data_IF_402926115138
#
_entry.id   IF_402926115138
#
_cell.length_a   1.000
_cell.length_b   1.000
_cell.length_c   1.000
_cell.angle_alpha   90.00
_cell.angle_beta   90.00
_cell.angle_gamma   90.00
#
_symmetry.space_group_name_H-M   'P 1'
#
loop_
_entity.id
_entity.type
_entity.pdbx_description
1 polymer ?
#
# COMPACT_ATOMS: atom_id res chain seq x y z
N UNK A 1 -7.60 6.66 -23.52
CA UNK A 1 -7.00 7.71 -22.47
C UNK A 1 -6.17 6.91 -21.79
N UNK A 2 -5.36 7.45 -21.01
CA UNK A 2 -4.51 6.24 -19.78
C UNK A 2 -5.31 6.66 -18.75
N UNK A 3 -5.30 5.23 -17.56
CA UNK A 3 -5.74 4.99 -16.20
C UNK A 3 -5.39 6.40 -15.38
N UNK A 4 -6.21 7.07 -14.78
CA UNK A 4 -5.74 7.78 -14.31
C UNK A 4 -5.73 7.23 -12.19
N UNK A 5 -4.34 7.96 -12.12
CA UNK A 5 -4.01 6.96 -10.17
C UNK A 5 -3.72 7.94 -9.51
N UNK A 6 -4.24 7.97 -8.25
CA UNK A 6 -3.82 8.17 -7.06
C UNK A 6 -3.36 7.50 -6.28
N UNK A 7 -1.87 7.57 -5.62
CA UNK A 7 -1.26 6.83 -4.58
C UNK A 7 -0.58 7.36 -3.51
N UNK A 8 -1.32 6.65 -2.42
CA UNK A 8 -1.22 7.32 -0.85
C UNK A 8 -0.05 6.47 -0.87
N UNK A 9 1.28 7.02 -0.12
CA UNK A 9 2.32 5.60 0.31
C UNK A 9 2.97 6.51 1.69
N UNK A 10 3.70 5.73 2.46
CA UNK A 10 4.41 5.58 3.52
C UNK A 10 5.83 5.86 3.24
N UNK A 11 6.24 5.64 2.09
CA UNK A 11 6.98 5.67 1.17
C UNK A 11 8.68 4.67 1.77
N UNK A 12 8.87 3.71 1.54
CA UNK A 12 10.12 3.08 2.08
C UNK A 12 11.01 2.46 1.08
N UNK A 13 11.49 1.39 1.28
CA UNK A 13 12.10 0.55 0.06
C UNK A 13 11.12 -0.07 -1.13
N UNK A 14 10.17 -0.32 -0.39
CA UNK A 14 9.30 -1.66 -1.25
C UNK A 14 8.08 -0.82 -2.13
N UNK A 15 7.76 0.59 -1.43
CA UNK A 15 6.51 1.21 -1.53
C UNK A 15 7.30 2.25 -3.16
N UNK A 16 9.09 2.53 -2.83
CA UNK A 16 9.64 2.91 -3.93
C UNK A 16 9.75 2.08 -5.30
N UNK A 17 9.62 0.67 -4.70
CA UNK A 17 9.49 0.43 -6.03
C UNK A 17 8.11 -0.08 -6.49
N UNK A 18 6.92 0.16 -5.51
CA UNK A 18 5.26 0.16 -6.52
C UNK A 18 5.54 1.61 -7.22
N UNK A 19 5.99 2.95 -7.01
CA UNK A 19 6.10 3.55 -6.95
C UNK A 19 6.89 3.68 -8.66
N UNK A 20 8.05 3.25 -8.39
CA UNK A 20 8.93 3.10 -10.40
C UNK A 20 7.22 2.27 -10.99
N UNK A 21 6.92 1.34 -10.89
CA UNK A 21 6.21 0.33 -11.36
C UNK A 21 4.80 1.40 -11.80
N UNK A 22 4.77 2.15 -11.19
CA UNK A 22 3.31 2.98 -11.37
C UNK A 22 4.03 4.28 -12.49
N UNK A 23 5.04 4.76 -12.33
CA UNK A 23 5.33 5.85 -12.71
C UNK A 23 6.31 5.43 -14.14
N UNK A 24 6.58 4.54 -14.46
CA UNK A 24 7.19 3.92 -15.41
C UNK A 24 5.72 3.13 -16.30
N UNK A 25 4.73 3.15 -16.16
CA UNK A 25 3.49 2.40 -17.12
C UNK A 25 2.96 3.31 -17.90
N UNK A 26 3.10 2.98 -18.96
CA UNK A 26 2.80 3.82 -20.20
C UNK A 26 1.11 4.24 -20.48
N UNK A 27 0.51 3.24 -19.74
CA UNK A 27 -0.68 3.58 -19.83
C UNK A 27 -1.15 4.14 -18.30
N UNK A 28 -0.51 4.08 -17.76
CA UNK A 28 -1.07 5.13 -16.07
C UNK A 28 -0.86 6.15 -16.51
N UNK A 29 -1.62 7.17 -16.03
CA UNK A 29 -1.36 8.98 -15.23
C UNK A 29 -1.59 9.03 -14.05
N UNK A 30 -0.31 9.03 -13.55
CA UNK A 30 -0.18 9.37 -11.73
C UNK A 30 -0.32 11.18 -11.78
N UNK A 31 -1.81 11.04 -11.12
CA UNK A 31 -2.17 12.80 -10.66
C UNK A 31 -1.99 13.42 -9.64
N UNK A 32 -1.64 12.18 -8.70
CA UNK A 32 -1.20 12.76 -7.20
C UNK A 32 -0.24 11.07 -6.62
N UNK A 33 0.47 11.72 -5.76
CA UNK A 33 1.50 10.96 -4.59
C UNK A 33 1.33 11.49 -3.27
N UNK A 34 0.28 11.58 -2.65
CA UNK A 34 -0.09 11.53 -1.56
C UNK A 34 0.67 10.84 -0.49
N UNK A 35 1.44 11.71 0.85
CA UNK A 35 2.47 10.57 1.79
C UNK A 35 2.05 10.84 2.99
N UNK A 36 1.91 9.70 3.76
CA UNK A 36 1.37 9.58 4.81
C UNK A 36 3.07 9.14 6.24
N UNK A 37 2.58 9.10 7.27
CA UNK A 37 3.66 8.90 8.17
C UNK A 37 2.90 7.27 8.54
N UNK A 38 3.80 5.95 8.19
CA UNK A 38 4.07 4.33 8.24
C UNK A 38 5.64 4.26 8.71
N UNK A 39 6.34 3.45 7.60
CA UNK A 39 7.71 2.70 7.99
C UNK A 39 8.57 3.63 8.16
N UNK A 40 8.22 5.51 7.93
CA UNK A 40 9.53 6.13 8.22
C UNK A 40 8.33 7.23 8.89
N UNK A 41 8.75 8.14 9.73
CA UNK A 41 8.65 9.69 9.33
C UNK A 41 7.96 10.39 8.71
N UNK A 42 7.23 10.93 8.36
CA UNK A 42 6.22 11.81 7.31
C UNK A 42 7.56 12.54 6.10
N UNK A 43 8.47 13.13 7.01
CA UNK A 43 9.86 13.97 6.18
C UNK A 43 10.37 13.32 5.54
N UNK A 44 10.69 12.17 6.55
CA UNK A 44 11.56 10.95 5.73
C UNK A 44 10.99 10.26 4.49
N UNK A 45 9.66 10.08 4.64
CA UNK A 45 8.82 9.05 3.58
C UNK A 45 8.77 10.42 2.03
N UNK A 46 8.55 11.53 2.76
CA UNK A 46 8.69 12.57 1.56
C UNK A 46 9.71 12.86 0.71
N UNK A 47 10.81 12.79 1.20
CA UNK A 47 12.34 12.83 0.50
C UNK A 47 12.31 11.57 -0.41
N UNK A 48 11.73 10.23 0.17
CA UNK A 48 12.08 9.30 -0.22
C UNK A 48 10.89 9.24 -1.43
N UNK A 49 9.58 9.85 -1.71
CA UNK A 49 8.49 9.94 -2.49
C UNK A 49 9.37 10.84 -3.75
N UNK A 50 10.11 11.95 -3.70
CA UNK A 50 10.24 12.75 -4.06
C UNK A 50 11.55 12.22 -4.75
N UNK A 51 12.14 11.18 -4.17
CA UNK A 51 13.32 11.17 -4.82
C UNK A 51 12.95 9.99 -6.02
N UNK A 52 12.60 9.36 -5.68
CA UNK A 52 11.74 8.09 -6.55
C UNK A 52 11.25 8.30 -7.63
N UNK A 53 10.31 9.90 -7.96
CA UNK A 53 9.86 10.38 -8.86
C UNK A 53 10.96 11.17 -9.65
N UNK A 54 12.07 11.84 -9.20
CA UNK A 54 12.95 12.04 -10.00
C UNK A 54 13.75 11.23 -10.37
N UNK A 55 13.92 9.68 -10.17
CA UNK A 55 14.84 8.66 -10.44
C UNK A 55 13.98 8.43 -11.65
N UNK A 56 12.74 8.55 -11.64
CA UNK A 56 11.91 7.54 -12.45
C UNK A 56 11.87 8.89 -13.95
N UNK A 57 12.17 10.32 -13.67
CA UNK A 57 12.06 11.26 -14.45
C UNK A 57 11.04 12.04 -14.39
N UNK A 58 9.85 11.68 -13.21
CA UNK A 58 8.27 11.89 -13.33
C UNK A 58 8.19 13.50 -12.63
N UNK A 59 7.46 14.43 -12.99
CA UNK A 59 6.99 15.55 -13.28
C UNK A 59 5.45 15.36 -12.29
N UNK A 60 5.13 14.18 -11.52
CA UNK A 60 3.62 13.77 -10.62
C UNK A 60 4.28 14.69 -9.66
N UNK A 61 2.93 15.36 -8.96
CA UNK A 61 3.11 16.22 -7.63
C UNK A 61 2.75 15.64 -6.63
N UNK A 62 3.53 15.54 -6.06
CA UNK A 62 4.29 15.17 -4.50
C UNK A 62 3.27 15.60 -3.13
N UNK A 63 2.39 15.42 -2.39
CA UNK A 63 1.57 16.36 -1.37
C UNK A 63 2.21 15.53 -0.06
N UNK A 64 2.32 15.89 0.76
CA UNK A 64 2.54 16.18 2.29
C UNK A 64 0.82 15.98 2.98
N UNK A 65 1.14 14.98 3.83
CA UNK A 65 -0.21 14.54 4.33
C UNK A 65 -0.05 14.30 5.88
N UNK A 66 -0.38 13.72 6.66
CA UNK A 66 -0.48 13.43 7.95
C UNK A 66 0.83 12.92 9.04
N UNK A 67 1.44 13.39 9.82
CA UNK A 67 2.65 12.64 10.31
C UNK A 67 2.25 11.85 11.26
N UNK A 68 1.09 11.11 11.93
CA UNK A 68 0.91 10.38 12.77
C UNK A 68 -0.27 9.81 12.16
N UNK A 69 -0.74 8.48 13.04
CA UNK A 69 -2.77 8.16 13.13
C UNK A 69 -3.00 8.79 13.96
N UNK A 70 -4.35 8.65 13.69
CA UNK A 70 -5.74 9.25 13.98
C UNK A 70 -5.53 9.51 15.33
N UNK A 71 -5.36 8.50 16.27
CA UNK A 71 -5.77 7.99 17.77
C UNK A 71 -4.53 7.54 18.25
N UNK A 72 -3.52 7.27 18.31
CA UNK A 72 -2.22 6.45 18.30
C UNK A 72 -0.66 7.17 18.10
N UNK A 73 0.22 6.69 18.54
CA UNK A 73 1.64 7.51 18.42
C UNK A 73 2.26 6.44 17.45
N UNK A 74 2.45 7.40 16.29
CA UNK A 74 3.37 6.76 15.02
C UNK A 74 4.41 5.93 16.03
N UNK A 75 4.81 4.94 15.44
CA UNK A 75 5.63 3.98 15.28
C UNK A 75 6.19 3.50 14.11
N UNK A 76 7.34 4.15 13.75
CA UNK A 76 7.85 4.08 12.75
C UNK A 76 8.09 1.97 12.12
N UNK A 77 8.43 1.74 11.11
CA UNK A 77 8.83 0.46 10.71
C UNK A 77 10.50 0.28 10.39
N UNK A 78 11.73 1.62 10.86
CA UNK A 78 12.80 1.91 10.67
C UNK A 78 13.82 0.81 10.92
N UNK A 79 12.98 -0.24 11.76
CA UNK A 79 14.13 -1.18 11.99
C UNK A 79 13.89 -2.51 10.89
N UNK A 80 13.06 -2.32 10.18
CA UNK A 80 12.75 -3.18 8.82
C UNK A 80 13.65 -2.46 7.53
N UNK A 81 12.99 -0.96 7.53
CA UNK A 81 13.23 -0.67 6.14
C UNK A 81 15.21 0.17 5.96
N UNK A 82 15.68 0.21 7.12
CA UNK A 82 16.23 1.40 7.64
C UNK A 82 16.22 2.42 7.88
N UNK A 83 17.06 3.62 8.89
CA UNK A 83 17.15 4.52 9.48
C UNK A 83 16.19 5.83 8.69
N UNK A 84 16.63 5.84 7.07
CA UNK A 84 16.32 6.24 6.06
C UNK A 84 15.22 5.55 5.21
N UNK A 85 14.86 4.67 5.12
CA UNK A 85 13.34 3.76 4.96
C UNK A 85 14.20 3.34 3.29
N UNK A 86 15.09 3.81 3.09
CA UNK A 86 16.21 2.93 1.42
C UNK A 86 17.08 2.37 1.99
N UNK A 87 17.51 1.71 3.20
CA UNK A 87 18.08 0.62 3.17
C UNK A 87 19.17 1.08 3.84
N UNK A 88 19.74 2.37 4.06
CA UNK A 88 20.69 2.91 4.67
C UNK A 88 21.52 3.33 3.53
N UNK A 89 21.15 3.17 2.10
CA UNK A 89 22.26 3.36 1.34
C UNK A 89 23.18 4.96 0.74
N UNK A 90 22.21 5.67 1.16
CA UNK A 90 22.95 7.32 1.33
C UNK A 90 22.53 7.85 0.12
N UNK A 91 21.06 7.40 -0.69
CA UNK A 91 20.88 8.20 -1.50
C UNK A 91 20.76 10.06 -1.22
N UNK A 92 21.31 10.89 -2.57
CA UNK A 92 20.97 11.92 -1.87
C UNK A 92 19.84 12.84 -2.19
N UNK A 93 19.70 14.00 -1.34
CA UNK A 93 18.06 14.43 -0.94
C UNK A 93 17.74 14.73 -2.83
N UNK A 94 16.45 14.81 -2.77
CA UNK A 94 15.93 15.53 -3.87
C UNK A 94 16.09 16.78 -3.97
N UNK A 95 15.70 17.68 -5.36
CA UNK A 95 15.69 18.95 -5.76
C UNK A 95 14.43 18.96 -5.83
N UNK A 96 13.61 18.33 -6.28
CA UNK A 96 12.08 18.72 -6.19
C UNK A 96 11.52 19.04 -4.76
N UNK A 97 10.68 19.83 -4.66
CA UNK A 97 10.14 20.18 -3.54
C UNK A 97 8.60 19.70 -3.09
N UNK A 98 7.96 19.13 -1.99
CA UNK A 98 6.51 18.82 -2.14
C UNK A 98 5.70 20.44 -2.38
N UNK A 99 4.19 19.81 -3.24
CA UNK A 99 3.20 20.54 -3.46
C UNK A 99 3.08 21.35 -2.50
N UNK A 100 2.72 22.65 -1.58
CA UNK A 100 2.16 23.19 -0.89
C UNK A 100 0.49 22.96 -0.09
N UNK A 101 0.22 22.08 -0.98
CA UNK A 101 -1.21 21.91 -0.43
C UNK A 101 -0.95 20.21 0.65
N UNK A 102 -1.70 20.10 1.68
CA UNK A 102 -2.15 19.21 1.95
C UNK A 102 -3.00 17.82 1.63
N UNK A 103 -1.97 17.09 1.69
CA UNK A 103 -2.18 15.75 0.84
C UNK A 103 -3.53 15.11 1.40
N UNK A 104 -4.61 15.02 2.11
CA UNK A 104 -5.96 14.90 2.62
C UNK A 104 -6.72 16.26 1.46
N UNK A 105 -6.88 17.20 1.24
CA UNK A 105 -7.52 18.39 0.30
C UNK A 105 -7.27 17.92 -1.10
N UNK A 106 -5.21 17.28 -1.42
CA UNK A 106 -5.63 17.25 -3.23
C UNK A 106 -6.38 15.55 -2.89
N UNK A 107 -5.73 14.61 -2.11
CA UNK A 107 -7.01 13.62 -2.25
C UNK A 107 -8.64 14.13 -2.55
N UNK A 108 -9.09 14.69 -2.17
CA UNK A 108 -10.10 15.34 -1.90
C UNK A 108 -10.31 15.69 -3.83
N UNK A 109 -9.85 17.31 -4.11
CA UNK A 109 -9.65 17.40 -5.01
C UNK A 109 -9.39 16.72 -6.48
N UNK A 110 -8.51 15.79 -6.52
CA UNK A 110 -7.91 14.86 -7.39
C UNK A 110 -9.13 13.71 -7.86
N UNK A 111 -9.24 13.45 -6.45
CA UNK A 111 -10.46 12.49 -7.05
C UNK A 111 -11.68 13.13 -7.50
N UNK A 112 -12.49 14.46 -7.00
CA UNK A 112 -13.42 14.87 -7.42
C UNK A 112 -12.93 15.63 -9.27
N UNK A 113 -11.73 15.76 -9.17
CA UNK A 113 -11.74 16.11 -10.69
C UNK A 113 -11.47 15.26 -11.94
N UNK A 114 -11.34 13.80 -11.27
CA UNK A 114 -11.18 12.23 -11.94
C UNK A 114 -12.29 11.38 -11.60
N UNK A 115 -13.48 11.86 -12.16
CA UNK A 115 -14.34 10.21 -12.45
C UNK A 115 -14.19 9.32 -12.90
N UNK A 116 -13.69 7.72 -12.10
CA UNK A 116 -13.66 6.91 -12.65
C UNK A 116 -12.01 6.59 -12.05
N UNK A 117 -10.87 7.28 -11.33
CA UNK A 117 -9.96 6.93 -10.64
C UNK A 117 -9.88 5.80 -10.00
N UNK A 118 -8.53 5.17 -10.07
CA UNK A 118 -8.15 4.42 -9.67
C UNK A 118 -7.50 4.58 -8.41
N UNK A 119 -7.72 4.73 -7.56
CA UNK A 119 -6.81 5.28 -5.89
C UNK A 119 -5.96 3.40 -5.36
N UNK A 120 -4.54 4.00 -5.22
CA UNK A 120 -3.87 2.91 -4.98
C UNK A 120 -3.41 3.22 -3.38
N UNK A 121 -3.66 2.62 -2.33
CA UNK A 121 -3.11 2.72 -1.21
C UNK A 121 -1.79 2.23 -0.80
N UNK A 122 -0.79 2.35 0.05
CA UNK A 122 0.42 0.91 0.13
C UNK A 122 0.86 1.27 1.77
N UNK A 123 0.55 2.73 2.26
CA UNK A 123 0.62 2.67 3.79
C UNK A 123 -0.40 2.83 4.58
N UNK A 124 -0.27 3.19 6.22
CA UNK A 124 -1.53 3.64 7.29
C UNK A 124 -2.44 4.58 5.65
N UNK A 125 -3.52 3.87 6.39
CA UNK A 125 -4.97 4.45 5.58
C UNK A 125 -5.28 5.50 6.21
N UNK A 126 -4.40 6.73 7.17
CA UNK A 126 -5.05 8.06 7.73
C UNK A 126 -5.38 9.18 6.69
N UNK A 127 -4.74 9.70 5.78
CA UNK A 127 -5.04 10.43 4.71
C UNK A 127 -6.30 10.19 4.45
N UNK A 128 -6.76 8.58 3.52
CA UNK A 128 -7.80 8.33 3.43
C UNK A 128 -8.90 8.46 3.56
N UNK A 129 -8.62 8.65 4.82
CA UNK A 129 -9.86 7.99 5.71
C UNK A 129 -10.30 9.29 6.64
N UNK A 130 -9.40 10.46 6.44
CA UNK A 130 -9.98 12.19 6.60
C UNK A 130 -10.38 12.66 5.49
N UNK A 131 -9.74 12.45 4.23
CA UNK A 131 -10.47 12.62 2.94
C UNK A 131 -11.88 12.35 2.74
N UNK A 132 -12.33 11.25 3.26
CA UNK A 132 -13.39 10.78 3.48
C UNK A 132 -13.93 11.29 4.18
N UNK A 133 -13.97 11.37 5.58
CA UNK A 133 -14.16 13.10 6.76
C UNK A 133 -14.79 14.06 6.29
N UNK A 134 -13.84 14.33 5.41
CA UNK A 134 -14.08 15.63 4.56
C UNK A 134 -14.63 15.93 3.75
N UNK A 135 -15.00 15.02 3.06
CA UNK A 135 -15.56 14.74 2.07
C UNK A 135 -16.18 13.55 1.46
N UNK A 136 -17.24 13.05 2.02
CA UNK A 136 -17.80 11.41 2.24
C UNK A 136 -18.48 11.09 0.27
N UNK A 137 -18.59 12.71 -0.37
CA UNK A 137 -19.32 12.06 -1.67
C UNK A 137 -18.05 11.80 -3.02
N UNK A 138 -16.75 12.17 -2.04
CA UNK A 138 -15.59 11.50 -3.27
C UNK A 138 -15.37 9.88 -3.65
N UNK A 139 -16.27 9.04 -2.85
CA UNK A 139 -16.87 7.88 -3.38
C UNK A 139 -17.11 7.59 -4.34
N UNK A 140 -18.02 7.96 -4.50
CA UNK A 140 -18.72 8.12 -6.63
C UNK A 140 -17.57 8.17 -7.31
N UNK A 141 -16.62 8.88 -7.34
CA UNK A 141 -15.73 9.32 -8.25
C UNK A 141 -14.72 8.04 -8.13
N UNK A 142 -14.66 6.63 -7.34
CA UNK A 142 -13.48 5.79 -7.18
C UNK A 142 -14.05 4.62 -8.14
N UNK A 143 -13.03 4.34 -8.88
CA UNK A 143 -13.43 3.03 -10.05
C UNK A 143 -13.19 1.93 -8.81
N UNK A 144 -11.22 1.93 -8.52
CA UNK A 144 -11.07 1.13 -8.09
C UNK A 144 -10.84 1.83 -6.44
N UNK A 145 -10.32 0.68 -5.15
CA UNK A 145 -9.36 1.12 -4.30
C UNK A 145 -8.74 0.17 -3.91
N UNK A 146 -7.98 -0.14 -4.15
CA UNK A 146 -6.43 -1.01 -4.09
C UNK A 146 -5.90 -0.91 -2.98
N UNK A 147 -5.85 -1.55 -2.38
CA UNK A 147 -5.38 -1.39 -0.45
C UNK A 147 -4.51 -2.48 -0.70
N UNK A 148 -3.09 -1.76 -0.11
CA UNK A 148 -1.92 -2.98 0.68
C UNK A 148 -2.42 -2.99 2.21
N UNK A 149 -2.53 -3.92 2.34
CA UNK A 149 -2.35 -4.12 3.90
C UNK A 149 -3.26 -5.27 4.54
N UNK A 150 -3.16 -5.44 5.55
CA UNK A 150 -3.87 -6.65 6.42
C UNK A 150 -3.25 -8.02 6.09
N UNK A 151 -3.97 -8.88 7.00
CA UNK A 151 -3.33 -10.07 7.18
C UNK A 151 -4.78 -10.92 6.90
N UNK A 152 -5.41 -11.15 6.15
CA UNK A 152 -6.84 -12.01 5.94
C UNK A 152 -6.94 -13.20 6.13
N UNK A 153 -7.00 -13.60 7.06
CA UNK A 153 -7.22 -15.50 7.42
C UNK A 153 -5.94 -15.73 8.07
N UNK A 154 -4.85 -14.77 7.65
CA UNK A 154 -3.24 -15.22 8.06
C UNK A 154 -2.69 -14.58 9.26
N UNK A 155 -1.27 -14.84 9.46
CA UNK A 155 -0.76 -14.82 10.47
C UNK A 155 -0.27 -13.08 9.96
N UNK A 156 -0.11 -11.96 11.73
CA UNK A 156 0.65 -10.56 10.80
C UNK A 156 1.89 -10.72 10.47
N UNK A 157 2.35 -9.34 10.14
CA UNK A 157 4.00 -9.47 10.19
C UNK A 157 4.79 -8.34 11.55
N UNK A 158 3.74 -7.05 12.48
CA UNK A 158 4.14 -6.74 13.35
C UNK A 158 3.83 -7.50 14.29
N UNK A 159 2.50 -7.30 14.74
CA UNK A 159 2.52 -8.63 15.94
C UNK A 159 1.41 -10.06 15.04
N UNK A 160 1.19 -10.78 16.41
CA UNK A 160 0.74 -11.99 15.76
C UNK A 160 -0.40 -12.11 14.88
N UNK A 161 -1.38 -10.77 15.14
CA UNK A 161 -2.46 -11.02 15.09
C UNK A 161 -2.55 -9.58 13.33
N UNK A 162 -2.04 -8.68 13.52
CA UNK A 162 -1.87 -8.02 12.60
C UNK A 162 -0.89 -7.62 11.51
N UNK A 163 -0.87 -7.37 10.35
CA UNK A 163 -0.08 -6.07 9.58
C UNK A 163 0.13 -4.81 9.71
N UNK A 164 1.20 -4.45 9.50
CA UNK A 164 1.99 -3.43 9.56
C UNK A 164 0.93 -1.61 9.16
N UNK A 165 0.34 -1.62 8.08
CA UNK A 165 -0.78 -1.02 7.74
C UNK A 165 -1.84 -0.62 8.71
N UNK A 166 -2.63 -1.95 8.89
CA UNK A 166 -3.54 -1.34 9.56
C UNK A 166 -3.07 -1.64 10.84
N UNK A 167 -2.21 -1.90 11.48
CA UNK A 167 -1.88 -1.91 12.90
C UNK A 167 -1.58 -0.96 13.19
N UNK A 168 -0.89 0.41 12.48
CA UNK A 168 -0.47 1.79 12.60
C UNK A 168 -1.64 2.53 12.74
N UNK A 169 -2.69 2.28 11.82
CA UNK A 169 -3.84 3.26 12.21
C UNK A 169 -5.39 2.39 11.97
N UNK A 170 -5.56 1.62 12.86
CA UNK A 170 -6.47 0.64 12.74
C UNK A 170 -7.93 1.34 13.11
N UNK A 171 -7.86 2.64 13.25
CA UNK A 171 -9.39 3.75 13.52
C UNK A 171 -9.28 4.05 12.14
N UNK A 172 -8.21 4.20 11.35
CA UNK A 172 -8.44 4.76 9.58
C UNK A 172 -9.03 3.88 8.89
N UNK A 173 -7.94 2.59 8.92
CA UNK A 173 -8.46 1.09 8.43
C UNK A 173 -9.71 1.17 8.38
N UNK A 174 -10.32 1.07 9.21
CA UNK A 174 -11.86 0.88 10.07
C UNK A 174 -12.76 1.48 9.25
N UNK A 175 -12.17 3.17 9.48
CA UNK A 175 -13.30 4.25 8.69
C UNK A 175 -13.42 3.74 7.37
N UNK A 176 -12.33 3.38 6.40
CA UNK A 176 -12.28 3.44 4.91
C UNK A 176 -12.76 2.10 4.78
N UNK A 177 -12.58 1.02 5.33
CA UNK A 177 -13.14 0.01 5.12
C UNK A 177 -14.70 0.13 5.09
N UNK A 178 -15.30 0.96 6.04
CA UNK A 178 -16.93 1.46 6.25
C UNK A 178 -16.96 2.59 5.29
N UNK A 179 -16.53 2.84 5.08
CA UNK A 179 -16.98 4.08 3.67
C UNK A 179 -17.81 4.05 2.45
N UNK A 180 -17.69 2.69 2.01
CA UNK A 180 -18.47 2.40 0.65
C UNK A 180 -17.31 2.71 -0.88
N UNK A 181 -16.34 2.93 -0.26
CA UNK A 181 -15.07 2.38 -1.43
C UNK A 181 -14.74 0.97 -2.42
N UNK A 182 -14.77 1.17 -3.25
CA UNK A 182 -14.60 -0.05 -3.89
C UNK A 182 -13.24 -1.03 -3.85
N UNK A 183 -12.88 -1.20 -2.37
CA UNK A 183 -11.92 -1.43 -1.95
C UNK A 183 -11.67 -3.12 -2.82
N UNK A 184 -10.51 -3.01 -3.07
CA UNK A 184 -9.59 -4.18 -3.35
C UNK A 184 -8.72 -4.80 -2.62
N UNK A 185 -8.84 -5.68 -1.54
CA UNK A 185 -7.32 -5.82 -0.69
C UNK A 185 -6.46 -6.62 -0.84
N UNK A 186 -5.41 -6.44 -0.90
CA UNK A 186 -4.09 -6.83 -0.92
C UNK A 186 -3.16 -7.26 0.23
N UNK A 187 -3.44 -8.56 1.06
CA UNK A 187 -2.80 -8.46 2.07
C UNK A 187 -1.35 -8.91 1.79
N UNK A 188 -0.85 -8.97 3.28
CA UNK A 188 0.49 -9.23 3.31
C UNK A 188 0.79 -10.68 2.82
N UNK A 189 0.03 -12.29 3.12
CA UNK A 189 0.12 -13.41 2.52
C UNK A 189 0.38 -13.50 1.26
N UNK A 190 0.12 -12.22 0.38
CA UNK A 190 0.03 -12.87 -1.40
C UNK A 190 1.58 -12.56 -1.96
N UNK A 191 2.48 -11.62 -0.87
CA UNK A 191 4.02 -11.87 -1.72
C UNK A 191 5.44 -11.91 -0.80
N UNK A 192 4.55 -13.49 -0.18
CA UNK A 192 5.45 -14.08 0.75
C UNK A 192 5.73 -15.36 0.07
N UNK A 193 6.70 -16.17 0.17
CA UNK A 193 7.21 -17.70 -0.31
C UNK A 193 7.99 -17.52 -1.62
N UNK A 194 7.40 -17.88 -2.64
CA UNK A 194 7.52 -18.35 -4.04
C UNK A 194 7.34 -16.17 -4.46
N UNK A 195 6.78 -15.89 -3.94
CA UNK A 195 6.39 -14.17 -4.26
C UNK A 195 7.82 -13.23 -4.03
N UNK A 196 8.86 -13.71 -3.24
CA UNK A 196 9.79 -13.38 -2.67
C UNK A 196 10.79 -13.11 -4.20
N UNK A 197 11.28 -11.92 -4.45
CA UNK A 197 12.59 -12.38 -5.12
C UNK A 197 13.79 -12.78 -4.85
N UNK A 198 13.86 -14.41 -5.61
CA UNK A 198 14.99 -15.04 -4.79
C UNK A 198 16.46 -14.10 -5.60
N UNK A 199 17.26 -15.13 -4.94
CA UNK A 199 18.82 -14.98 -5.75
C UNK A 199 18.69 -14.75 -7.23
N UNK A 200 18.22 -15.75 -7.96
CA UNK A 200 17.77 -15.89 -9.42
C UNK A 200 17.26 -14.54 -9.87
N UNK A 201 16.39 -14.29 -9.34
CA UNK A 201 15.65 -12.79 -9.62
C UNK A 201 16.48 -11.74 -9.38
N UNK A 202 16.98 -11.47 -8.27
CA UNK A 202 17.41 -10.33 -7.90
C UNK A 202 18.87 -10.00 -9.41
N UNK A 203 19.64 -11.13 -9.34
CA UNK A 203 20.37 -11.51 -10.28
C UNK A 203 20.54 -11.30 -11.64
N UNK A 204 18.69 -11.56 -12.08
CA UNK A 204 18.28 -10.91 -13.20
C UNK A 204 17.92 -9.70 -13.19
N UNK A 205 17.60 -8.57 -12.16
CA UNK A 205 16.89 -7.70 -12.07
C UNK A 205 18.51 -6.98 -12.31
N UNK A 206 19.19 -7.09 -11.76
CA UNK A 206 20.68 -6.55 -11.61
C UNK A 206 21.22 -6.62 -13.22
N UNK A 207 21.20 -7.50 -13.77
CA UNK A 207 21.70 -7.82 -15.20
C UNK A 207 21.01 -7.32 -16.25
N UNK A 208 19.80 -6.36 -16.13
CA UNK A 208 19.35 -5.36 -16.42
C UNK A 208 19.98 -4.22 -16.97
N UNK A 209 20.86 -3.55 -15.84
CA UNK A 209 22.27 -2.77 -15.90
C UNK A 209 21.46 -1.23 -15.55
N UNK A 210 20.66 -0.99 -15.57
CA UNK A 210 19.63 0.34 -15.38
C UNK A 210 19.99 0.80 -13.80
N UNK A 211 19.51 2.28 -13.90
CA UNK A 211 19.62 3.10 -12.41
C UNK A 211 18.17 2.50 -11.54
N UNK A 212 17.26 2.04 -12.44
CA UNK A 212 15.98 1.73 -11.24
C UNK A 212 16.48 0.53 -11.13
N UNK A 213 16.95 -0.37 -11.44
CA UNK A 213 17.10 -1.78 -11.52
C UNK A 213 18.14 -1.94 -10.13
N UNK A 214 19.05 -1.19 -10.21
CA UNK A 214 19.96 -0.97 -9.33
C UNK A 214 19.03 -0.96 -7.67
N UNK A 215 18.65 0.60 -7.90
CA UNK A 215 17.89 1.34 -7.45
C UNK A 215 17.20 -0.21 -6.03
N UNK A 216 16.16 -0.75 -7.01
CA UNK A 216 15.38 -1.45 -6.77
C UNK A 216 15.84 -2.47 -5.98
N UNK A 217 16.66 -2.77 -5.81
CA UNK A 217 17.60 -3.88 -5.19
C UNK A 217 17.86 -3.23 -4.54
N UNK A 218 19.07 -2.30 -4.62
CA UNK A 218 20.18 -2.36 -3.08
C UNK A 218 18.76 -1.68 -1.94
N UNK A 219 18.02 -0.58 -2.15
CA UNK A 219 17.26 0.14 -1.00
C UNK A 219 16.69 -0.80 -0.66
N UNK A 220 16.49 -2.10 -0.92
CA UNK A 220 15.72 -3.49 -0.42
C UNK A 220 16.59 -3.98 0.61
N UNK A 221 17.92 -3.94 0.50
CA UNK A 221 19.10 -4.81 1.20
C UNK A 221 18.65 -5.03 3.11
N UNK A 222 17.98 -3.91 3.66
CA UNK A 222 17.78 -4.06 5.20
C UNK A 222 16.44 -4.90 5.20
N UNK A 223 15.93 -4.20 4.47
CA UNK A 223 14.24 -5.11 4.39
C UNK A 223 14.33 -6.77 4.02
N UNK A 224 15.35 -7.34 3.33
CA UNK A 224 15.65 -8.35 3.03
C UNK A 224 16.23 -9.00 4.13
N UNK A 225 17.19 -8.59 4.83
CA UNK A 225 17.86 -9.34 5.72
C UNK A 225 16.90 -9.13 7.19
N UNK A 226 16.01 -8.18 7.45
CA UNK A 226 14.93 -8.00 8.01
C UNK A 226 14.17 -9.34 8.35
N UNK A 227 13.23 -9.40 7.01
CA UNK A 227 12.30 -10.49 6.27
C UNK A 227 13.60 -11.48 6.58
N UNK A 228 14.14 -12.09 6.67
CA UNK A 228 14.99 -13.12 6.59
C UNK A 228 14.71 -14.04 7.96
N UNK A 229 15.26 -13.17 8.77
CA UNK A 229 15.52 -12.98 10.83
C UNK A 229 14.17 -13.19 11.40
N UNK A 230 12.94 -12.57 10.40
CA UNK A 230 11.54 -12.41 11.22
C UNK A 230 11.23 -13.72 10.54
N UNK A 231 11.34 -13.92 8.91
CA UNK A 231 10.15 -15.20 8.49
C UNK A 231 11.02 -16.66 8.37
N UNK A 232 12.38 -16.72 8.32
CA UNK A 232 13.01 -17.32 7.65
C UNK A 232 13.32 -17.43 6.22
N UNK A 233 12.77 -16.54 5.26
CA UNK A 233 12.31 -16.66 4.17
C UNK A 233 13.24 -15.62 3.51
N UNK A 234 13.93 -16.68 2.56
CA UNK A 234 15.31 -15.74 1.53
C UNK A 234 14.41 -15.17 0.22
N UNK A 235 15.33 -14.15 0.45
CA UNK A 235 14.85 -12.99 -0.89
C UNK A 235 14.27 -11.46 -0.67
N UNK A 236 13.98 -11.12 -1.45
CA UNK A 236 13.47 -9.75 -1.31
C UNK A 236 11.26 -9.41 -1.39
N UNK A 237 10.82 -9.47 -0.37
CA UNK A 237 9.72 -9.36 -0.05
C UNK A 237 9.13 -7.91 -0.61
N UNK A 238 8.04 -7.84 -1.27
CA UNK A 238 7.56 -6.82 -1.97
C UNK A 238 5.98 -6.70 -2.29
N UNK A 239 5.67 -6.43 -1.09
CA UNK A 239 3.95 -6.48 -0.79
C UNK A 239 3.55 -5.02 -1.96
N UNK A 240 3.80 -3.83 -1.43
CA UNK A 240 3.49 -3.00 -2.59
C UNK A 240 3.18 -2.93 -3.80
N UNK A 241 4.81 -3.55 -4.20
CA UNK A 241 4.99 -3.83 -6.02
C UNK A 241 3.47 -4.94 -5.93
N UNK A 242 3.35 -5.53 -5.20
CA UNK A 242 2.33 -6.91 -5.78
C UNK A 242 1.03 -6.04 -5.42
N UNK A 243 0.83 -5.11 -4.72
CA UNK A 243 -0.67 -4.33 -4.71
C UNK A 243 -0.74 -3.75 -6.09
N UNK A 244 0.42 -2.98 -6.17
CA UNK A 244 0.63 -2.27 -7.40
C UNK A 244 0.32 -3.12 -8.89
N UNK A 245 1.03 -4.12 -9.01
CA UNK A 245 0.53 -5.37 -10.20
C UNK A 245 -0.77 -5.07 -9.79
N UNK A 246 -1.35 -5.74 -8.95
CA UNK A 246 -2.75 -6.17 -9.23
C UNK A 246 -3.53 -4.78 -9.48
N UNK A 247 -3.48 -3.25 -9.15
CA UNK A 247 -4.03 -2.03 -9.44
C UNK A 247 -3.72 -2.40 -11.27
N UNK A 248 -2.45 -2.22 -11.37
CA UNK A 248 -1.68 -2.83 -13.13
C UNK A 248 -2.40 -3.22 -13.94
N UNK A 249 -2.75 -4.23 -13.22
CA UNK A 249 -3.07 -5.57 -14.34
C UNK A 249 -4.17 -6.42 -13.24
N UNK A 250 -5.12 -6.07 -13.40
CA UNK A 250 -6.31 -6.89 -12.49
C UNK A 250 -6.29 -8.75 -12.72
N UNK A 251 -5.80 -9.00 -14.10
CA UNK A 251 -5.78 -10.63 -14.29
C UNK A 251 -4.37 -11.23 -13.48
N UNK A 252 -3.55 -10.13 -12.58
CA UNK A 252 -2.17 -10.75 -11.83
C UNK A 252 -3.31 -11.99 -10.74
N UNK A 253 -4.27 -11.09 -10.32
CA UNK A 253 -4.83 -11.90 -8.95
C UNK A 253 -6.05 -13.38 -9.93
N UNK A 254 -5.25 -14.46 -9.33
CA UNK A 254 -5.77 -15.70 -9.75
C UNK A 254 -7.02 -16.35 -9.22
N UNK A 255 -6.83 -16.12 -7.84
CA UNK A 255 -8.30 -16.26 -6.97
C UNK A 255 -8.73 -15.35 -6.12
N UNK A 256 -9.86 -14.36 -6.48
CA UNK A 256 -10.17 -13.55 -5.52
C UNK A 256 -12.05 -13.87 -5.09
N UNK A 257 -12.08 -12.92 -4.04
CA UNK A 257 -13.76 -12.79 -3.69
C UNK A 257 -14.15 -11.72 -2.88
N UNK A 258 -15.87 -12.07 -2.49
CA UNK A 258 -16.03 -10.91 -2.24
C UNK A 258 -16.84 -10.81 -0.24
N UNK A 259 -15.97 -10.22 0.50
CA UNK A 259 -16.20 -10.41 1.92
C UNK A 259 -16.50 -8.87 2.52
N UNK A 260 -17.31 -9.06 3.74
CA UNK A 260 -17.45 -8.25 5.18
C UNK A 260 -16.02 -8.20 5.25
N UNK A 261 -15.11 -7.22 5.79
CA UNK A 261 -14.03 -6.77 6.61
C UNK A 261 -14.03 -6.14 7.43
N UNK A 262 -13.53 -6.13 8.34
CA UNK A 262 -13.28 -5.35 9.55
C UNK A 262 -12.40 -5.21 9.94
N UNK A 263 -11.36 -4.15 10.93
CA UNK A 263 -10.51 -4.09 11.72
C UNK A 263 -10.69 -3.69 12.89
N UNK A 264 -9.97 -4.35 14.27
CA UNK A 264 -10.09 -4.55 15.70
C UNK A 264 -9.34 -3.39 16.10
N UNK A 265 -9.67 -2.34 17.09
CA UNK A 265 -9.58 -1.50 17.24
C UNK A 265 -9.50 -1.36 18.86
N UNK A 266 -10.13 -2.32 19.53
CA UNK A 266 -10.50 -1.55 20.70
C UNK A 266 -9.17 -2.87 21.65
N UNK A 267 -9.15 -3.85 21.32
CA UNK A 267 -7.93 -5.15 21.93
C UNK A 267 -6.47 -5.04 21.98
N UNK A 268 -6.23 -4.80 22.93
CA UNK A 268 -4.70 -5.01 22.78
C UNK A 268 -4.06 -5.62 21.73
N UNK A 269 -3.86 -7.00 22.06
CA UNK A 269 -3.96 -8.32 21.54
C UNK A 269 -4.09 -8.21 20.68
N UNK A 270 -5.18 -7.93 19.85
CA UNK A 270 -5.57 -8.34 18.32
C UNK A 270 -5.94 -6.84 17.56
N UNK A 271 -5.18 -5.87 18.00
CA UNK A 271 -5.40 -4.86 17.12
C UNK A 271 -4.62 -4.86 16.08
N UNK A 272 -5.24 -4.16 15.26
CA UNK A 272 -4.98 -4.05 13.81
C UNK A 272 -5.49 -5.40 12.97
N UNK A 273 -5.65 -6.07 13.94
CA UNK A 273 -6.24 -7.86 12.75
C UNK A 273 -7.09 -7.58 11.82
N UNK A 274 -7.07 -8.09 11.02
CA UNK A 274 -8.15 -7.91 9.54
C UNK A 274 -9.19 -9.40 9.80
N UNK A 275 -10.36 -8.90 10.23
CA UNK A 275 -11.35 -9.80 10.51
C UNK A 275 -12.31 -9.75 9.53
N UNK A 276 -11.91 -11.01 8.41
CA UNK A 276 -12.94 -11.27 7.63
C UNK A 276 -14.46 -12.52 7.47
N UNK A 277 -15.50 -11.99 7.16
CA UNK A 277 -16.23 -12.84 6.98
C UNK A 277 -16.18 -13.77 6.03
N UNK A 278 -15.94 -14.54 5.89
CA UNK A 278 -15.86 -15.84 4.70
C UNK A 278 -16.70 -16.93 5.14
N UNK A 279 -17.74 -16.78 6.25
CA UNK A 279 -18.69 -18.11 6.31
C UNK A 279 -20.18 -17.36 6.14
N UNK A 280 -20.16 -15.63 5.49
CA UNK A 280 -21.41 -14.78 5.86
C UNK A 280 -22.40 -14.73 6.31
N UNK A 281 -21.37 -15.06 8.41
CA UNK A 281 -22.34 -14.51 9.46
C UNK A 281 -22.33 -13.35 9.60
N UNK A 282 -21.95 -12.54 8.94
CA UNK A 282 -22.69 -11.16 9.85
C UNK A 282 -23.54 -10.56 9.29
N UNK A 283 -24.24 -11.08 8.97
CA UNK A 283 -25.75 -10.70 8.71
C UNK A 283 -26.97 -11.74 9.78
N UNK A 284 -26.35 -12.53 10.07
CA UNK A 284 -27.03 -13.15 11.63
C UNK A 284 -27.51 -12.51 12.64
N UNK A 285 -28.60 -12.86 13.27
CA UNK A 285 -29.16 -12.11 14.32
C UNK A 285 -27.86 -11.62 15.46
N UNK A 286 -27.59 -12.46 16.17
CA UNK A 286 -26.07 -12.29 16.70
C UNK A 286 -25.12 -11.63 16.78
N UNK A 287 -24.36 -11.20 15.26
CA UNK A 287 -23.46 -10.79 14.83
C UNK A 287 -23.92 -9.15 13.86
N UNK A 288 -25.31 -8.65 13.48
CA UNK A 288 -25.66 -7.83 13.00
C UNK A 288 -25.40 -6.32 13.94
N UNK A 289 -25.52 -6.43 14.61
CA UNK A 289 -25.22 -5.20 15.59
C UNK A 289 -23.60 -4.55 15.33
N UNK A 290 -23.26 -5.41 15.26
CA UNK A 290 -21.57 -4.98 14.92
C UNK A 290 -21.25 -5.02 13.66
N UNK A 291 -22.19 -6.12 13.08
CA UNK A 291 -21.90 -5.75 11.37
C UNK A 291 -22.18 -4.91 10.57
N UNK A 292 -23.28 -4.08 11.05
CA UNK A 292 -24.44 -3.46 10.46
C UNK A 292 -24.02 -2.15 9.88
N UNK A 293 -22.85 -1.96 10.18
CA UNK A 293 -22.04 -0.26 9.34
C UNK A 293 -21.85 -0.93 7.83
N UNK A 294 -21.66 -1.80 7.74
CA UNK A 294 -20.50 -3.09 6.71
C UNK A 294 -21.41 -3.55 5.97
N UNK A 295 -22.79 -3.71 6.12
CA UNK A 295 -23.70 -4.87 6.14
C UNK A 295 -25.17 -4.00 5.07
N UNK A 296 -24.20 -2.78 4.85
CA UNK A 296 -25.22 -1.58 4.27
C UNK A 296 -24.61 -0.99 2.72
N UNK A 297 -23.39 -1.99 2.77
CA UNK A 297 -22.11 -1.24 1.72
C UNK A 297 -21.69 -2.57 1.04
N UNK A 298 -21.26 -1.96 -0.34
CA UNK A 298 -20.53 -3.61 -0.78
C UNK A 298 -19.46 -4.47 -0.68
N UNK A 299 -19.40 -5.33 -0.25
CA UNK A 299 -18.46 -6.68 0.44
C UNK A 299 -16.91 -5.86 -0.41
N UNK A 300 -15.86 -5.49 0.52
CA UNK A 300 -14.68 -5.25 -0.61
C UNK A 300 -14.25 -6.85 -1.44
N UNK A 301 -13.33 -6.66 -2.14
CA UNK A 301 -12.84 -7.62 -3.04
C UNK A 301 -11.22 -8.24 -2.04
N UNK A 302 -10.94 -9.77 -2.04
CA UNK A 302 -10.32 -10.02 -1.53
C UNK A 302 -9.38 -10.98 -2.20
N UNK A 303 -7.98 -10.57 -2.77
CA UNK A 303 -7.15 -11.68 -2.69
C UNK A 303 -6.72 -12.61 -2.63
N UNK A 304 -6.25 -13.68 -2.45
CA UNK A 304 -6.22 -14.93 -2.29
C UNK A 304 -5.00 -15.38 -3.09
N UNK A 305 -4.41 -15.40 -3.94
CA UNK A 305 -3.28 -16.13 -4.85
C UNK A 305 -3.72 -15.14 -6.05
N UNK A 306 -2.00 -15.11 -6.52
CA UNK A 306 -1.31 -14.26 -7.66
C UNK A 306 -0.60 -14.95 -8.84
N UNK A 307 -0.67 -14.89 -10.10
CA UNK A 307 -0.23 -15.65 -10.64
C UNK A 307 1.43 -15.05 -10.69
N UNK A 308 2.70 -15.47 -10.10
CA UNK A 308 3.44 -15.18 -9.68
C UNK A 308 4.70 -15.05 -10.89
N UNK A 309 4.63 -15.82 -12.06
CA UNK A 309 5.37 -15.48 -12.62
C UNK A 309 5.07 -14.31 -13.67
N UNK A 310 3.97 -13.77 -14.07
CA UNK A 310 2.94 -12.97 -14.48
C UNK A 310 3.42 -11.36 -13.60
N UNK A 311 3.43 -11.67 -12.18
CA UNK A 311 3.60 -10.39 -11.48
C UNK A 311 4.88 -10.13 -11.66
N UNK A 312 6.09 -10.59 -11.80
CA UNK A 312 7.59 -11.24 -11.32
C UNK A 312 7.89 -10.65 -13.13
N UNK A 313 7.19 -10.57 -13.80
CA UNK A 313 7.85 -10.54 -15.39
C UNK A 313 6.87 -8.55 -15.53
N UNK A 314 6.09 -8.54 -14.84
CA UNK A 314 5.20 -6.89 -14.84
C UNK A 314 6.76 -5.73 -14.45
N UNK A 315 6.89 -6.40 -12.91
CA UNK A 315 7.86 -5.67 -12.57
C UNK A 315 9.47 -5.65 -12.71
N UNK A 316 9.49 -6.17 -13.65
CA UNK A 316 10.88 -6.41 -14.33
C UNK A 316 10.75 -5.50 -15.77
N UNK A 317 9.54 -5.35 -16.21
CA UNK A 317 9.31 -4.52 -17.66
C UNK A 317 9.13 -3.15 -17.22
N UNK A 318 9.27 -2.73 -15.97
CA UNK A 318 9.08 -1.45 -15.05
C UNK A 318 10.70 -1.35 -14.80
N UNK A 319 11.62 -1.98 -15.10
CA UNK A 319 12.86 -1.71 -14.13
C UNK A 319 14.08 -1.58 -15.29
#
# INVERSE_FOLDING_TARGET
MPRVFLIDTDTASDDAVALIMALRSPDVHVAAITVVAGNVPLEQAMRNALYTAELCGSSAPVYAGEARPLMRKHQSAQWFHGRDGLGDQGYPPPVRKPESKHAVDAIVEVISANPGIVVVTLGPLTNVALALARSPGIVRNVSRCVVMGGNPCTEGNVTPAAEYNMWVDPEAARAVLRSGLPIELVGWHLCRGEANLSAADIDYVLSLDTDLARFAINCNRTAMEANRVQTGEIGICLPDPTAMAIALDPSISTRASRHYVDVETDSELTRGMTVVDRLNVAGDERNRTIWQPLLEKDPALIHWEIDIPRWKALLYGRL
#
